data_IF_792259927127
#
_entry.id   IF_792259927127
#
_cell.length_a   1.000
_cell.length_b   1.000
_cell.length_c   1.000
_cell.angle_alpha   90.00
_cell.angle_beta   90.00
_cell.angle_gamma   90.00
#
_symmetry.space_group_name_H-M   'P 1'
#
loop_
_entity.id
_entity.type
_entity.pdbx_description
1 polymer ?
#
# COMPACT_ATOMS: atom_id res chain seq x y z
N UNK A 1 62.74 27.43 -25.95
CA UNK A 1 62.33 27.55 -24.53
C UNK A 1 62.01 28.92 -24.22
N UNK A 2 60.25 28.34 -24.31
CA UNK A 2 59.37 27.88 -23.98
C UNK A 2 57.87 28.12 -24.05
N UNK A 3 56.82 27.86 -25.33
CA UNK A 3 56.50 26.13 -24.93
C UNK A 3 55.45 25.97 -24.17
N UNK A 4 54.17 26.17 -23.96
CA UNK A 4 53.19 25.43 -23.35
C UNK A 4 53.12 26.36 -21.99
N UNK A 5 52.07 26.30 -21.28
CA UNK A 5 50.48 26.27 -21.56
C UNK A 5 49.44 26.75 -21.17
N UNK A 6 48.49 27.20 -22.07
CA UNK A 6 47.20 28.00 -21.90
C UNK A 6 46.24 26.41 -21.57
N UNK A 7 45.21 27.02 -19.89
CA UNK A 7 44.74 25.82 -19.64
C UNK A 7 44.18 26.73 -17.98
N UNK A 8 43.42 26.96 -17.58
CA UNK A 8 41.43 26.59 -17.65
C UNK A 8 40.74 28.06 -16.61
N UNK A 9 40.76 28.98 -17.45
CA UNK A 9 39.16 29.40 -17.44
C UNK A 9 38.35 28.76 -17.49
N UNK A 10 37.03 28.29 -16.27
CA UNK A 10 35.86 27.81 -16.58
C UNK A 10 35.22 26.80 -16.39
N UNK A 11 35.02 26.78 -14.89
CA UNK A 11 34.00 25.62 -14.31
C UNK A 11 33.38 25.73 -12.95
N UNK A 12 33.50 26.16 -12.50
CA UNK A 12 33.93 26.04 -10.87
C UNK A 12 32.88 26.94 -10.11
N UNK A 13 32.23 27.64 -10.57
CA UNK A 13 31.08 28.71 -9.85
C UNK A 13 29.71 29.03 -10.32
N UNK A 14 28.95 27.73 -10.76
CA UNK A 14 27.74 27.95 -11.42
C UNK A 14 26.89 26.71 -11.04
N UNK A 15 26.29 26.53 -9.80
CA UNK A 15 25.09 26.05 -9.37
C UNK A 15 25.06 25.67 -7.81
N UNK A 16 25.74 26.21 -7.16
CA UNK A 16 24.82 27.06 -5.91
C UNK A 16 24.17 28.32 -6.11
N UNK A 17 22.62 28.00 -5.81
CA UNK A 17 21.53 28.50 -5.44
C UNK A 17 20.46 29.07 -6.94
N UNK A 18 19.80 27.83 -6.96
CA UNK A 18 18.59 27.69 -6.83
C UNK A 18 17.83 26.61 -6.81
N UNK A 19 16.71 26.08 -5.80
CA UNK A 19 15.54 26.81 -5.71
C UNK A 19 14.79 26.57 -4.70
N UNK A 20 13.74 27.35 -4.15
CA UNK A 20 13.11 27.28 -2.86
C UNK A 20 11.75 26.31 -2.40
N UNK A 21 11.98 26.05 -1.33
CA UNK A 21 10.85 25.82 -0.62
C UNK A 21 9.96 24.63 -0.91
N UNK A 22 11.32 23.34 -0.42
CA UNK A 22 10.13 22.17 0.41
C UNK A 22 11.03 21.83 1.89
N UNK A 23 10.18 21.70 2.97
CA UNK A 23 10.81 20.99 4.23
C UNK A 23 10.52 19.61 4.23
N UNK A 24 11.72 19.11 3.34
CA UNK A 24 11.43 17.72 3.15
C UNK A 24 12.89 16.90 3.93
N UNK A 25 11.87 16.69 5.11
CA UNK A 25 13.01 15.70 5.98
C UNK A 25 13.52 14.64 5.23
N UNK A 26 14.44 14.72 4.69
CA UNK A 26 15.12 13.70 3.88
C UNK A 26 15.29 12.62 5.20
N UNK A 27 14.75 11.42 4.77
CA UNK A 27 14.91 10.56 5.80
C UNK A 27 15.96 9.91 4.90
N UNK A 28 17.27 9.65 5.04
CA UNK A 28 18.41 8.88 4.12
C UNK A 28 17.76 7.68 4.10
N UNK A 29 18.35 6.95 2.81
CA UNK A 29 18.35 5.59 2.83
C UNK A 29 18.46 4.46 3.69
N UNK A 30 17.22 3.91 4.15
CA UNK A 30 17.24 3.09 5.04
C UNK A 30 16.75 2.11 3.97
N UNK A 31 17.49 1.32 3.69
CA UNK A 31 16.70 0.08 2.44
C UNK A 31 15.10 -0.46 2.69
N UNK A 32 14.29 0.34 2.25
CA UNK A 32 12.89 -0.07 2.47
C UNK A 32 13.18 -1.63 2.24
N UNK A 33 12.38 -2.37 2.73
CA UNK A 33 12.48 -4.04 2.49
C UNK A 33 11.28 -4.48 3.07
N UNK A 34 10.06 -5.19 2.11
CA UNK A 34 9.37 -5.89 2.17
C UNK A 34 9.69 -6.58 3.71
N UNK A 35 8.27 -6.27 4.69
CA UNK A 35 7.97 -7.10 5.92
C UNK A 35 7.87 -8.72 5.97
N UNK A 36 7.47 -9.40 5.10
CA UNK A 36 6.90 -10.79 4.48
C UNK A 36 8.41 -11.77 3.62
N UNK A 37 9.22 -10.87 2.76
CA UNK A 37 9.97 -11.20 2.02
C UNK A 37 11.85 -11.25 2.00
N UNK A 38 11.58 -10.21 2.74
CA UNK A 38 12.76 -9.00 2.74
C UNK A 38 13.17 -8.42 1.41
N UNK A 39 13.01 -8.39 0.74
CA UNK A 39 12.93 -8.04 -0.83
C UNK A 39 13.14 -6.45 -0.92
N UNK A 40 14.08 -5.64 -1.48
CA UNK A 40 14.05 -4.25 -1.43
C UNK A 40 13.80 -3.97 -2.46
N UNK A 41 13.18 -4.35 -3.62
CA UNK A 41 12.34 -3.81 -4.33
C UNK A 41 11.09 -2.87 -3.77
N UNK A 42 11.51 -1.91 -4.38
CA UNK A 42 10.98 -0.55 -3.63
C UNK A 42 9.91 0.30 -4.30
N UNK A 43 9.68 -0.52 -5.72
CA UNK A 43 8.84 0.18 -6.57
C UNK A 43 8.01 -0.68 -6.49
N UNK A 44 7.47 -1.70 -5.66
CA UNK A 44 6.47 -2.20 -5.18
C UNK A 44 5.67 -2.16 -3.87
N UNK A 45 6.26 -1.36 -2.90
CA UNK A 45 6.02 -1.67 -1.28
C UNK A 45 5.10 -0.87 -0.95
N UNK A 46 4.16 -1.12 -0.26
CA UNK A 46 3.02 -0.48 -0.13
C UNK A 46 2.85 -0.40 1.05
N UNK A 47 2.43 0.83 2.10
CA UNK A 47 1.74 0.66 3.74
C UNK A 47 0.36 0.63 3.59
N UNK A 48 -0.18 -0.37 3.72
CA UNK A 48 -1.44 -0.90 4.11
C UNK A 48 -2.10 -0.27 5.35
N UNK A 49 -0.89 -0.05 6.48
CA UNK A 49 -1.10 0.16 7.71
C UNK A 49 -0.36 1.13 8.62
N UNK A 50 -0.64 1.56 9.53
CA UNK A 50 -0.14 2.79 10.37
C UNK A 50 1.27 2.05 11.50
N UNK A 51 1.45 0.86 10.82
CA UNK A 51 2.83 0.24 11.76
C UNK A 51 3.87 1.12 11.70
N UNK A 52 5.16 1.09 12.05
CA UNK A 52 6.30 2.24 12.17
C UNK A 52 7.21 0.90 11.79
N UNK A 53 8.11 2.21 11.00
CA UNK A 53 9.81 1.81 10.82
C UNK A 53 9.43 0.99 9.73
N UNK A 54 10.32 -0.33 8.99
CA UNK A 54 10.29 -0.87 8.26
C UNK A 54 9.59 -1.86 8.07
N UNK A 55 8.82 -2.16 9.03
CA UNK A 55 7.61 -3.23 9.17
C UNK A 55 6.21 -2.29 8.56
N UNK A 56 6.05 -1.53 8.74
CA UNK A 56 4.76 -0.77 7.74
C UNK A 56 4.99 -1.09 5.78
N UNK A 57 6.09 -1.38 5.85
CA UNK A 57 5.99 -1.83 4.01
C UNK A 57 6.19 -2.98 3.40
N UNK A 58 5.55 -3.35 2.74
CA UNK A 58 4.87 -4.89 2.12
C UNK A 58 4.87 -4.63 0.92
N UNK A 59 5.38 -5.99 -0.17
CA UNK A 59 4.59 -6.02 -1.27
C UNK A 59 2.86 -6.43 -1.29
N UNK A 60 2.65 -5.63 -2.38
CA UNK A 60 1.36 -5.99 -2.55
C UNK A 60 1.29 -7.26 -2.75
N UNK A 61 1.65 -7.76 -3.69
CA UNK A 61 1.28 -9.77 -3.67
C UNK A 61 1.61 -10.63 -2.55
N UNK A 62 2.49 -10.05 -1.31
CA UNK A 62 2.82 -10.10 -0.24
C UNK A 62 1.91 -10.21 0.51
N UNK A 63 1.29 -8.99 0.39
CA UNK A 63 0.21 -8.42 1.39
C UNK A 63 -1.38 -9.64 1.02
N UNK A 64 -1.27 -9.93 -0.14
CA UNK A 64 -2.53 -10.81 -0.55
C UNK A 64 -2.60 -12.31 -0.24
N UNK A 65 -1.06 -12.76 -0.11
CA UNK A 65 -0.52 -14.24 0.35
C UNK A 65 -0.68 -14.24 1.46
N UNK A 66 -0.06 -13.56 2.43
CA UNK A 66 -0.31 -13.68 3.46
C UNK A 66 -1.76 -13.53 3.82
N UNK A 67 -2.73 -12.47 3.44
CA UNK A 67 -3.72 -12.25 3.75
C UNK A 67 -4.82 -14.04 3.73
N UNK A 68 -4.62 -14.55 2.29
CA UNK A 68 -4.93 -15.86 1.91
C UNK A 68 -4.75 -16.75 2.98
N UNK A 69 -3.60 -17.26 2.89
CA UNK A 69 -2.92 -18.28 3.41
C UNK A 69 -3.37 -18.05 5.35
N UNK A 70 -4.12 -16.68 5.78
CA UNK A 70 -3.97 -16.61 7.16
C UNK A 70 -5.73 -17.43 7.19
N UNK A 71 -6.47 -16.92 6.10
CA UNK A 71 -7.88 -17.33 5.89
C UNK A 71 -9.33 -16.74 6.97
N UNK A 72 -8.43 -15.49 7.65
CA UNK A 72 -9.40 -14.78 8.70
C UNK A 72 -10.20 -13.73 7.50
N UNK A 73 -10.69 -14.28 7.03
CA UNK A 73 -11.76 -13.01 5.86
C UNK A 73 -12.34 -12.15 6.33
N UNK A 74 -12.72 -12.20 7.37
CA UNK A 74 -13.90 -11.39 8.36
C UNK A 74 -12.76 -10.59 9.17
N UNK A 75 -11.51 -10.31 9.20
CA UNK A 75 -10.60 -9.97 10.03
C UNK A 75 -9.60 -8.69 9.18
N UNK A 76 -10.70 -7.85 8.35
CA UNK A 76 -9.46 -6.52 7.85
C UNK A 76 -8.89 -6.36 8.18
N UNK A 77 -7.61 -6.27 9.06
CA UNK A 77 -6.92 -5.97 9.97
C UNK A 77 -5.59 -6.45 9.74
N UNK A 78 -4.26 -5.42 10.23
CA UNK A 78 -3.02 -6.38 10.53
C UNK A 78 -3.09 -6.98 11.62
N UNK A 79 -2.07 -8.16 10.97
CA UNK A 79 -2.01 -9.01 12.36
C UNK A 79 -0.96 -8.26 13.30
N UNK A 80 -0.11 -7.91 13.17
CA UNK A 80 0.89 -6.89 13.93
C UNK A 80 0.73 -5.76 15.05
N UNK A 81 -0.10 -4.91 14.08
CA UNK A 81 -0.29 -3.81 14.66
C UNK A 81 -2.17 -3.50 15.24
N UNK A 82 -2.90 -4.59 14.60
CA UNK A 82 -4.50 -4.60 15.02
C UNK A 82 -5.25 -3.64 14.58
N UNK A 83 -4.67 -2.39 13.41
CA UNK A 83 -5.51 -1.05 12.97
C UNK A 83 -5.93 -1.52 11.93
N UNK A 84 -7.20 -1.13 11.33
CA UNK A 84 -7.73 -1.32 9.89
C UNK A 84 -6.82 -1.68 8.83
N UNK A 85 -6.82 -2.20 7.72
CA UNK A 85 -6.06 -1.69 6.21
C UNK A 85 -6.78 -0.52 5.84
N UNK A 86 -6.26 0.45 5.42
CA UNK A 86 -6.71 0.97 4.57
C UNK A 86 -5.93 1.51 2.91
N UNK A 87 -6.08 2.60 2.54
CA UNK A 87 -6.15 2.74 0.88
C UNK A 87 -6.85 1.75 -0.23
N UNK A 88 -6.41 1.87 -1.19
CA UNK A 88 -6.57 0.76 -2.34
C UNK A 88 -6.75 -0.89 -2.26
N UNK A 89 -5.40 -0.79 -1.66
CA UNK A 89 -5.04 -2.36 -0.58
C UNK A 89 -6.56 -3.25 0.35
N UNK A 90 -6.84 -2.29 1.01
CA UNK A 90 -7.79 -2.58 1.63
C UNK A 90 -9.34 -2.98 1.07
N UNK A 91 -9.89 -2.31 0.03
CA UNK A 91 -10.48 -2.72 -1.18
C UNK A 91 -10.60 -4.06 -1.80
N UNK A 92 -9.35 -4.44 -2.06
CA UNK A 92 -8.34 -5.53 -2.78
C UNK A 92 -8.21 -6.83 -1.82
N UNK A 93 -7.78 -6.48 -0.43
CA UNK A 93 -8.76 -7.79 0.94
C UNK A 93 -9.91 -7.82 0.64
N UNK A 94 -10.60 -7.24 0.96
CA UNK A 94 -11.87 -7.31 0.91
C UNK A 94 -12.76 -8.01 -0.20
N UNK A 95 -12.43 -7.74 -1.30
CA UNK A 95 -12.96 -8.03 -2.67
C UNK A 95 -12.42 -9.59 -2.57
N UNK A 96 -11.02 -10.09 -2.21
CA UNK A 96 -10.57 -11.14 -1.94
C UNK A 96 -11.57 -12.19 -0.94
N UNK A 97 -11.70 -11.53 0.46
CA UNK A 97 -12.42 -12.25 1.08
C UNK A 97 -13.68 -12.78 0.82
N UNK A 98 -14.37 -11.29 -0.03
CA UNK A 98 -15.84 -11.71 -0.22
C UNK A 98 -15.46 -13.29 -1.00
N UNK A 99 -14.97 -13.10 -2.59
CA UNK A 99 -14.91 -13.85 -3.52
C UNK A 99 -14.75 -15.05 -2.88
N UNK A 100 -13.62 -15.38 -1.68
CA UNK A 100 -13.56 -16.67 -1.21
C UNK A 100 -14.78 -17.41 0.09
N UNK A 101 -15.05 -16.19 0.41
CA UNK A 101 -16.69 -16.57 1.49
C UNK A 101 -17.72 -17.14 0.22
N UNK A 102 -18.08 -16.19 -0.61
CA UNK A 102 -18.95 -17.01 -1.66
C UNK A 102 -18.91 -18.16 -1.94
N UNK A 103 -17.45 -18.36 -2.76
CA UNK A 103 -17.60 -19.72 -2.94
C UNK A 103 -17.43 -21.07 -1.69
N UNK A 104 -16.94 -20.46 -0.66
CA UNK A 104 -16.52 -21.75 0.50
C UNK A 104 -17.94 -22.39 1.17
N UNK A 105 -18.70 -20.68 0.96
CA UNK A 105 -19.97 -21.29 2.61
C UNK A 105 -20.84 -20.66 1.49
N UNK A 106 -21.18 -19.65 0.72
CA UNK A 106 -22.37 -19.52 0.03
C UNK A 106 -22.88 -18.30 -0.06
N UNK A 107 -23.58 -17.22 -0.19
CA UNK A 107 -23.95 -15.49 -0.31
C UNK A 107 -24.65 -15.47 1.01
N UNK A 108 -25.53 -15.99 1.33
CA UNK A 108 -26.28 -15.80 2.49
C UNK A 108 -25.76 -16.33 3.86
N UNK A 109 -24.54 -16.50 3.92
CA UNK A 109 -23.77 -16.81 4.86
C UNK A 109 -23.24 -15.95 5.57
N UNK A 110 -23.58 -15.66 7.01
CA UNK A 110 -23.27 -14.00 8.14
C UNK A 110 -21.58 -13.84 7.50
N UNK A 111 -20.80 -14.69 7.55
CA UNK A 111 -19.30 -14.17 7.28
C UNK A 111 -19.42 -13.39 5.93
N UNK A 112 -20.12 -13.77 4.94
CA UNK A 112 -20.05 -13.30 3.94
C UNK A 112 -20.60 -12.12 3.96
N UNK A 113 -22.07 -11.95 4.53
CA UNK A 113 -22.11 -10.97 5.05
C UNK A 113 -21.25 -9.80 5.82
N UNK A 114 -20.80 -10.31 6.16
CA UNK A 114 -19.47 -9.20 7.22
C UNK A 114 -18.67 -9.25 5.95
N UNK A 115 -17.77 -10.25 5.07
CA UNK A 115 -17.11 -9.43 4.47
C UNK A 115 -17.71 -8.67 3.21
N UNK A 116 -18.86 -8.67 3.26
CA UNK A 116 -19.94 -7.66 2.21
C UNK A 116 -19.41 -6.38 2.55
N UNK A 117 -20.55 -5.91 4.17
CA UNK A 117 -19.92 -4.89 4.47
C UNK A 117 -18.81 -3.86 4.78
N UNK A 118 -17.91 -4.95 5.44
CA UNK A 118 -16.21 -4.38 5.16
C UNK A 118 -15.89 -3.81 3.95
N UNK A 119 -15.86 -4.42 2.77
CA UNK A 119 -16.19 -3.83 1.17
C UNK A 119 -17.16 -2.46 0.83
N UNK A 120 -18.07 -2.56 1.58
CA UNK A 120 -18.70 -1.62 1.37
C UNK A 120 -18.31 -0.35 2.34
N UNK A 121 -18.30 -0.38 3.18
CA UNK A 121 -17.10 0.65 3.92
C UNK A 121 -16.25 1.65 3.33
N UNK A 122 -15.21 0.31 3.18
CA UNK A 122 -13.53 0.71 2.39
C UNK A 122 -14.20 1.28 0.84
N UNK A 123 -15.21 1.14 -0.03
CA UNK A 123 -15.31 1.50 -1.24
C UNK A 123 -16.23 3.50 -1.13
N UNK A 124 -16.71 3.24 0.19
CA UNK A 124 -17.33 4.81 -0.10
C UNK A 124 -16.66 5.38 0.92
N UNK A 125 -15.16 4.83 1.71
CA UNK A 125 -13.89 5.73 1.94
C UNK A 125 -12.96 6.62 1.06
N UNK A 126 -13.32 5.63 -0.45
CA UNK A 126 -12.37 5.68 -1.33
C UNK A 126 -13.59 6.76 -1.79
N UNK A 127 -14.89 7.21 -1.82
CA UNK A 127 -15.60 7.68 -2.96
C UNK A 127 -16.17 7.23 -4.51
N UNK A 128 -15.58 6.07 -4.08
CA UNK A 128 -16.13 4.47 -5.36
C UNK A 128 -17.73 4.24 -5.25
N UNK A 129 -18.48 5.47 -5.25
CA UNK A 129 -20.17 5.46 -4.66
C UNK A 129 -20.64 4.25 -5.57
N UNK A 130 -20.48 4.38 -7.19
CA UNK A 130 -21.07 3.68 -7.80
C UNK A 130 -20.58 2.14 -7.76
N UNK A 131 -19.49 1.74 -7.49
CA UNK A 131 -19.23 0.38 -7.28
C UNK A 131 -20.01 -0.08 -6.06
N UNK A 132 -20.19 0.68 -4.81
CA UNK A 132 -21.26 0.43 -3.26
C UNK A 132 -22.24 0.35 -3.93
N UNK A 133 -23.36 0.87 -5.02
CA UNK A 133 -24.46 0.83 -5.13
C UNK A 133 -24.95 -0.90 -5.69
N UNK A 134 -23.94 -1.62 -6.86
CA UNK A 134 -24.23 -2.14 -7.61
C UNK A 134 -24.38 -3.21 -6.60
N UNK A 135 -24.28 -3.50 -5.13
CA UNK A 135 -24.31 -3.90 -4.38
C UNK A 135 -25.36 -4.31 -3.98
N UNK A 136 -25.91 -5.93 -4.34
CA UNK A 136 -28.02 -5.71 -3.67
C UNK A 136 -27.09 -6.54 -2.47
N UNK A 137 -27.98 -5.38 -1.42
CA UNK A 137 -28.49 -5.55 -0.35
C UNK A 137 -29.92 -6.57 -0.04
N UNK A 138 -29.49 -7.78 -0.08
CA UNK A 138 -30.37 -8.93 -0.10
C UNK A 138 -32.05 -8.52 -0.16
N UNK A 139 -32.40 -8.65 -1.42
CA UNK A 139 -34.29 -8.67 -1.83
C UNK A 139 -35.07 -9.91 -1.59
N UNK A 140 -35.57 -10.09 -0.17
CA UNK A 140 -35.95 -10.99 0.60
C UNK A 140 -36.77 -12.12 -0.78
#
# INVERSE_FOLDING_TARGET
EEGEEEQQHSAEEASQEADRGAAVCRVADERLSCRNCFGEDVDGLVAPCACRGTLQYVHRQCLLKEFEARAQWTRITCPSCGHEYTGEHAVELCRLALTRLQTQVGEADPQTCIAADHLGRKLRDQGLLAEAEERPCFAE
#
